data_IF_756263195370
#
_entry.id   IF_756263195370
#
_cell.length_a   1.000
_cell.length_b   1.000
_cell.length_c   1.000
_cell.angle_alpha   90.00
_cell.angle_beta   90.00
_cell.angle_gamma   90.00
#
_symmetry.space_group_name_H-M   'P 1'
#
loop_
_entity.id
_entity.type
_entity.pdbx_description
1 polymer ?
#
# COMPACT_ATOMS: atom_id res chain seq x y z
N UNK A 1 -8.52 16.22 2.01
CA UNK A 1 -8.20 15.06 2.36
C UNK A 1 -7.82 13.66 1.92
N UNK A 2 -6.23 14.07 1.76
CA UNK A 2 -5.34 13.12 1.20
C UNK A 2 -3.99 13.26 1.16
N UNK A 3 -4.06 13.18 2.96
CA UNK A 3 -2.93 13.13 3.68
C UNK A 3 -2.83 12.25 4.60
N UNK A 4 -3.85 11.21 4.64
CA UNK A 4 -4.26 10.06 5.64
C UNK A 4 -4.02 9.14 5.64
N UNK A 5 -3.94 8.18 4.53
CA UNK A 5 -3.88 7.16 3.81
C UNK A 5 -1.85 6.86 4.06
N UNK A 6 -1.36 7.19 4.63
CA UNK A 6 -0.01 6.66 4.72
C UNK A 6 1.09 5.96 5.61
N UNK A 7 1.73 5.15 5.51
CA UNK A 7 2.01 4.10 6.32
C UNK A 7 3.06 5.08 7.56
N UNK A 8 3.29 6.05 7.07
CA UNK A 8 3.73 6.42 8.57
C UNK A 8 4.84 5.72 9.23
N UNK A 9 4.44 5.73 10.61
CA UNK A 9 5.95 4.91 11.42
C UNK A 9 5.67 3.44 12.05
N UNK A 10 4.60 3.10 10.94
CA UNK A 10 3.96 1.71 11.29
C UNK A 10 4.95 1.00 10.08
N UNK A 11 4.97 -0.30 10.51
CA UNK A 11 5.61 -1.62 9.55
C UNK A 11 4.40 -1.60 8.19
N UNK A 12 5.14 -2.46 7.38
CA UNK A 12 4.00 -2.66 6.41
C UNK A 12 3.15 -3.27 6.57
N UNK A 13 2.95 -4.72 7.36
CA UNK A 13 2.03 -5.27 7.92
C UNK A 13 1.08 -4.48 8.67
N UNK A 14 1.37 -3.73 9.45
CA UNK A 14 0.58 -2.89 9.99
C UNK A 14 -0.18 -1.47 9.01
N UNK A 15 0.56 -0.87 8.13
CA UNK A 15 -0.23 -0.32 7.14
C UNK A 15 -0.96 -0.90 6.46
N UNK A 16 -0.74 -2.50 5.85
CA UNK A 16 -1.51 -3.28 5.17
C UNK A 16 -3.20 -3.11 6.05
N UNK A 17 -2.96 -3.72 7.12
CA UNK A 17 -4.41 -3.86 8.14
C UNK A 17 -4.90 -2.49 8.64
N UNK A 18 -4.05 -1.01 8.42
CA UNK A 18 -5.07 0.15 8.44
C UNK A 18 -5.59 0.69 7.20
N UNK A 19 -4.96 0.15 5.85
CA UNK A 19 -5.67 0.06 4.53
C UNK A 19 -7.05 -1.10 4.18
N UNK A 20 -6.46 -1.65 4.66
CA UNK A 20 -7.87 -2.78 4.73
C UNK A 20 -8.90 -2.55 5.47
N UNK A 21 -8.90 -1.46 6.66
CA UNK A 21 -9.96 -1.59 7.35
C UNK A 21 -10.59 -0.31 7.20
N UNK A 22 -9.64 0.58 6.15
CA UNK A 22 -11.01 1.88 5.61
C UNK A 22 -12.01 1.50 4.61
N UNK A 23 -12.89 2.31 4.93
CA UNK A 23 -14.18 1.97 3.92
C UNK A 23 -13.92 2.48 2.66
N UNK A 24 -13.03 2.72 1.73
CA UNK A 24 -12.25 3.04 0.54
C UNK A 24 -11.92 1.83 0.25
N UNK A 25 -12.04 0.60 0.39
CA UNK A 25 -11.47 -0.32 0.18
C UNK A 25 -12.51 -1.32 -0.82
N UNK A 26 -14.01 -0.90 -0.31
CA UNK A 26 -15.22 -1.27 -1.05
C UNK A 26 -15.55 -0.53 -1.66
N UNK A 27 -15.07 0.36 -2.04
CA UNK A 27 -15.52 1.82 -3.04
C UNK A 27 -15.24 1.77 -4.29
N UNK A 28 -13.85 1.75 -4.12
CA UNK A 28 -12.59 1.80 -5.26
C UNK A 28 -12.56 -0.35 -5.98
N UNK A 29 -12.14 0.38 -7.38
CA UNK A 29 -11.55 -0.96 -8.06
C UNK A 29 -10.17 -1.00 -7.40
N UNK A 30 -9.71 -2.34 -7.61
CA UNK A 30 -8.28 -2.58 -7.03
C UNK A 30 -7.36 -2.30 -7.37
N UNK A 31 -7.05 -1.82 -8.93
CA UNK A 31 -6.32 -1.05 -9.44
C UNK A 31 -6.09 0.09 -8.78
N UNK A 32 -7.01 0.94 -8.41
CA UNK A 32 -7.34 1.88 -7.61
C UNK A 32 -6.62 2.38 -6.16
N UNK A 33 -7.01 1.18 -5.19
CA UNK A 33 -6.69 0.67 -4.14
C UNK A 33 -4.65 0.17 -4.54
N UNK A 34 -4.39 -0.32 -5.34
CA UNK A 34 -3.04 -0.30 -5.33
C UNK A 34 -1.77 0.87 -5.80
N UNK A 35 -2.70 1.52 -6.34
CA UNK A 35 -2.16 2.88 -6.47
C UNK A 35 -2.13 4.12 -5.41
N UNK A 36 -3.00 3.58 -4.97
CA UNK A 36 -3.62 4.21 -3.31
C UNK A 36 -2.86 4.05 -2.09
N UNK A 37 -2.39 1.92 -2.58
CA UNK A 37 -1.76 1.80 -1.43
C UNK A 37 -0.25 1.88 -1.49
N UNK A 38 0.28 1.66 -3.14
CA UNK A 38 1.64 2.09 -2.68
C UNK A 38 2.04 3.70 -2.73
N UNK A 39 0.99 4.73 -3.23
CA UNK A 39 1.72 5.64 -2.72
C UNK A 39 1.68 6.16 -1.42
N UNK A 40 0.68 5.38 -0.63
CA UNK A 40 0.74 5.90 0.63
C UNK A 40 2.35 5.19 1.59
N UNK A 41 3.21 4.25 0.98
CA UNK A 41 4.16 3.43 1.61
C UNK A 41 5.59 4.13 1.69
N UNK A 42 6.54 4.12 2.31
CA UNK A 42 7.72 4.95 2.48
C UNK A 42 8.37 4.56 1.35
N UNK A 43 8.72 6.16 0.88
CA UNK A 43 9.74 6.46 -0.35
C UNK A 43 10.75 5.23 -0.37
N UNK A 44 11.47 5.07 0.89
CA UNK A 44 12.47 4.12 0.99
C UNK A 44 11.71 2.59 0.55
N UNK A 45 10.61 2.17 0.90
CA UNK A 45 9.98 0.80 0.24
C UNK A 45 9.81 1.03 -1.18
N UNK A 46 9.28 2.37 -1.73
CA UNK A 46 8.99 2.16 -3.06
C UNK A 46 9.78 2.35 -4.19
N UNK A 47 11.07 2.84 -3.98
CA UNK A 47 12.43 2.57 -4.41
C UNK A 47 13.21 1.23 -4.05
N UNK A 48 12.44 0.52 -3.15
CA UNK A 48 12.83 -1.09 -3.37
C UNK A 48 12.31 -1.71 -4.04
N UNK A 49 10.94 -1.93 -4.10
CA UNK A 49 10.04 -2.47 -5.27
C UNK A 49 10.70 -3.10 -6.56
N UNK A 50 10.55 -3.89 -7.08
CA UNK A 50 11.17 -4.38 -8.34
C UNK A 50 10.06 -3.80 -9.23
N UNK A 51 9.36 -3.89 -9.03
CA UNK A 51 7.95 -3.98 -10.21
C UNK A 51 6.97 -2.51 -9.89
N UNK A 52 6.84 -1.72 -11.29
CA UNK A 52 5.90 -1.20 -11.27
C UNK A 52 4.41 -1.16 -11.40
N UNK A 53 3.83 -2.28 -11.58
CA UNK A 53 2.71 -2.95 -11.70
C UNK A 53 2.63 -4.07 -10.93
N UNK A 54 1.05 -3.79 -9.88
CA UNK A 54 0.93 -5.20 -8.65
C UNK A 54 -0.45 -5.78 -9.99
N UNK A 55 -0.45 -7.01 -9.65
CA UNK A 55 -2.02 -8.33 -10.13
C UNK A 55 -2.74 -7.64 -9.04
N UNK A 56 -2.39 -7.91 -7.55
CA UNK A 56 -3.59 -7.38 -6.96
C UNK A 56 -2.54 -6.59 -5.45
N UNK A 57 -3.88 -6.22 -4.85
CA UNK A 57 -3.87 -5.25 -3.48
C UNK A 57 -2.80 -6.06 -2.15
N UNK A 58 -2.80 -7.66 -2.20
CA UNK A 58 -2.31 -8.25 -1.51
C UNK A 58 -0.31 -8.88 -2.30
N UNK A 59 -0.33 -8.90 -3.22
CA UNK A 59 1.01 -9.16 -3.63
C UNK A 59 1.54 -7.62 -3.79
N UNK A 60 1.17 -6.50 -4.25
CA UNK A 60 1.67 -5.20 -3.50
C UNK A 60 2.27 -5.30 -1.91
N UNK A 61 2.09 -5.94 -1.06
CA UNK A 61 1.78 -5.83 0.45
C UNK A 61 2.90 -7.14 0.75
N UNK A 62 2.84 -7.74 -0.19
CA UNK A 62 3.86 -9.27 0.28
C UNK A 62 5.01 -8.26 -0.34
N UNK A 63 5.38 -8.21 -1.32
CA UNK A 63 6.80 -7.59 -2.13
C UNK A 63 7.47 -6.18 -0.90
N UNK A 64 6.31 -5.36 -0.66
CA UNK A 64 6.60 -4.48 0.15
C UNK A 64 7.20 -4.84 1.71
N UNK A 65 6.43 -5.88 2.34
CA UNK A 65 7.13 -6.65 3.18
C UNK A 65 8.65 -7.11 3.41
N UNK A 66 8.61 -7.67 1.99
CA UNK A 66 10.16 -8.43 1.54
C UNK A 66 11.37 -7.08 1.76
N UNK A 67 11.03 -5.84 1.42
CA UNK A 67 11.88 -4.81 1.26
C UNK A 67 11.86 -4.05 2.78
N UNK A 68 10.87 -3.87 3.82
CA UNK A 68 11.18 -3.90 4.89
C UNK A 68 12.18 -4.23 6.03
#
# INVERSE_FOLDING_TARGET
MVNEIRQGNRSVKKYERYFYGLPIVRQRSEQELIEMAKDGLKEEIREGLETEEFPTLETLFEEAEEVE
#
